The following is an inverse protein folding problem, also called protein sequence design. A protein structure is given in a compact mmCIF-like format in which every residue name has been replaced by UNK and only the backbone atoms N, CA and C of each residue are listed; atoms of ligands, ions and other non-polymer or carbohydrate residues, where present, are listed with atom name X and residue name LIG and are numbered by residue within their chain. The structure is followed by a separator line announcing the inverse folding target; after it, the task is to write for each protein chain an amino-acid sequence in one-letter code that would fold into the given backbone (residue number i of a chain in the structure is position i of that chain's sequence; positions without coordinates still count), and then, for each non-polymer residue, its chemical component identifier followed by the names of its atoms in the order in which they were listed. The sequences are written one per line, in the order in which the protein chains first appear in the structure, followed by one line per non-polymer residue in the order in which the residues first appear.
data_IF_304141017639
#
_entry.id   IF_304141017639
#
_cell.length_a   1.000
_cell.length_b   1.000
_cell.length_c   1.000
_cell.angle_alpha   90.00
_cell.angle_beta   90.00
_cell.angle_gamma   90.00
#
_symmetry.space_group_name_H-M   'P 1'
#
loop_
_entity.id
_entity.type
_entity.pdbx_description
1 polymer ?
#
# COMPACT_ATOMS: atom_id res chain seq x y z
N UNK A 1 -7.25 15.79 15.73
CA UNK A 1 -5.87 14.49 15.67
C UNK A 1 -6.20 13.13 15.80
N UNK A 2 -6.08 12.39 14.50
CA UNK A 2 -6.39 10.69 14.68
C UNK A 2 -5.24 10.25 15.16
N UNK A 3 -5.20 9.26 15.73
CA UNK A 3 -3.96 8.10 15.67
C UNK A 3 -3.78 7.09 14.69
N UNK A 4 -3.52 7.52 13.89
CA UNK A 4 -3.70 6.39 12.52
C UNK A 4 -3.25 5.22 12.81
N UNK A 5 -2.47 4.64 14.41
CA UNK A 5 -2.00 3.06 14.11
C UNK A 5 -3.19 2.97 14.77
N UNK A 6 -4.42 3.58 15.18
CA UNK A 6 -6.03 3.22 15.43
C UNK A 6 -6.74 2.67 14.27
N UNK A 7 -5.96 3.01 13.30
CA UNK A 7 -7.05 2.80 11.85
C UNK A 7 -7.19 1.24 11.50
N UNK A 8 -7.70 0.47 11.22
CA UNK A 8 -7.59 -0.72 10.82
C UNK A 8 -6.83 -1.16 9.27
N UNK A 9 -7.05 0.08 8.34
CA UNK A 9 -6.55 0.04 7.15
C UNK A 9 -4.89 0.65 6.93
N UNK A 10 -4.94 1.79 8.58
CA UNK A 10 -3.43 1.48 8.21
C UNK A 10 -2.41 -0.20 8.80
N UNK A 11 -2.64 -0.40 9.65
CA UNK A 11 -2.33 -1.55 10.36
C UNK A 11 -2.64 -3.18 9.08
N UNK A 12 -3.39 -2.92 8.03
CA UNK A 12 -3.40 -3.87 6.42
C UNK A 12 -2.30 -3.14 6.29
N UNK A 13 -2.48 -2.13 5.75
CA UNK A 13 -1.28 -1.58 4.87
C UNK A 13 0.40 -1.67 5.24
N UNK A 14 0.45 -1.29 6.63
CA UNK A 14 1.44 -2.05 7.40
C UNK A 14 2.06 -3.47 7.45
N UNK A 15 1.10 -4.42 7.15
CA UNK A 15 1.37 -5.65 6.87
C UNK A 15 1.76 -6.17 5.59
N UNK A 16 1.23 -5.57 4.68
CA UNK A 16 1.55 -5.83 3.56
C UNK A 16 3.00 -5.26 2.87
N UNK A 17 3.09 -3.69 3.65
CA UNK A 17 4.68 -3.27 3.68
C UNK A 17 5.70 -4.67 4.03
N UNK A 18 5.66 -4.72 4.99
CA UNK A 18 6.39 -6.15 5.96
C UNK A 18 6.51 -7.31 5.28
N UNK A 19 5.53 -7.82 4.37
CA UNK A 19 5.40 -9.02 3.83
C UNK A 19 6.16 -8.33 2.38
N UNK A 20 6.01 -7.47 2.17
CA UNK A 20 6.85 -7.16 0.95
C UNK A 20 8.42 -6.73 1.13
N UNK A 21 8.88 -6.61 1.90
CA UNK A 21 10.28 -6.55 2.87
C UNK A 21 10.92 -7.58 2.74
N UNK A 22 10.15 -8.27 3.58
CA UNK A 22 10.34 -10.17 3.32
C UNK A 22 10.31 -10.69 2.22
N UNK A 23 9.72 -11.04 1.22
CA UNK A 23 9.91 -11.31 -0.11
C UNK A 23 10.86 -10.79 -0.99
N UNK A 24 10.76 -9.35 -1.17
CA UNK A 24 11.90 -8.71 -1.60
C UNK A 24 13.47 -9.20 -1.27
N UNK A 25 13.66 -9.49 0.07
CA UNK A 25 14.70 -9.92 0.50
C UNK A 25 15.57 -10.98 -0.10
N UNK A 26 15.01 -11.62 -0.63
CA UNK A 26 15.57 -12.71 -1.79
C UNK A 26 15.68 -12.48 -3.16
N UNK A 27 15.46 -11.30 -3.66
CA UNK A 27 15.84 -10.39 -4.85
C UNK A 27 17.14 -10.40 -4.86
N UNK A 28 16.95 -10.67 -6.65
CA UNK A 28 18.65 -10.58 -6.72
C UNK A 28 19.29 -8.92 -6.50
N UNK A 29 20.41 -8.71 -6.41
CA UNK A 29 21.26 -7.82 -5.66
C UNK A 29 21.24 -6.52 -6.88
N UNK A 30 21.24 -6.97 -8.44
CA UNK A 30 21.44 -6.45 -9.48
C UNK A 30 20.21 -5.41 -9.36
N UNK A 31 18.90 -5.72 -8.49
CA UNK A 31 17.69 -5.21 -8.58
C UNK A 31 17.76 -4.11 -7.47
N UNK A 32 18.58 -4.31 -6.65
CA UNK A 32 19.08 -3.53 -4.97
C UNK A 32 18.43 -2.37 -5.59
N UNK A 33 18.44 -1.27 -6.25
CA UNK A 33 18.72 -0.02 -6.44
C UNK A 33 17.33 0.44 -8.03
N UNK A 34 16.93 -0.70 -8.14
CA UNK A 34 16.02 -0.35 -9.07
C UNK A 34 14.70 -1.45 -8.98
N UNK A 35 13.94 -2.29 -9.52
CA UNK A 35 12.75 -3.00 -8.96
C UNK A 35 12.38 -3.08 -7.73
N UNK A 36 13.37 -3.83 -6.71
CA UNK A 36 13.16 -3.81 -5.04
C UNK A 36 13.15 -2.77 -4.66
N UNK A 37 13.31 -1.61 -5.01
CA UNK A 37 13.42 -0.24 -4.42
C UNK A 37 12.01 0.15 -4.76
N UNK A 38 11.57 0.14 -6.05
CA UNK A 38 10.43 0.63 -6.13
C UNK A 38 9.28 -0.08 -5.92
N UNK A 39 8.89 -0.82 -5.70
CA UNK A 39 8.03 -1.96 -5.00
C UNK A 39 8.18 -1.89 -3.76
N UNK A 40 9.55 -1.63 -2.99
CA UNK A 40 9.39 -0.96 -1.68
C UNK A 40 8.96 0.49 -0.94
N UNK A 41 9.03 1.35 -2.37
CA UNK A 41 8.60 2.57 -1.77
C UNK A 41 7.33 2.77 -2.23
N UNK A 42 6.68 1.99 -3.24
CA UNK A 42 5.23 2.44 -3.32
C UNK A 42 4.99 1.17 -2.35
N UNK A 43 5.08 0.07 -1.97
CA UNK A 43 4.12 -0.55 -0.51
C UNK A 43 4.23 0.90 0.80
N UNK A 44 5.72 1.31 0.76
CA UNK A 44 5.28 2.34 1.92
C UNK A 44 4.55 3.56 1.96
N UNK A 45 4.52 4.02 0.42
CA UNK A 45 3.93 4.93 -0.18
C UNK A 45 2.52 4.65 0.86
N UNK A 46 1.95 3.65 0.60
CA UNK A 46 0.40 3.71 0.89
C UNK A 46 0.34 4.29 1.68
N UNK A 47 0.93 3.41 3.48
CA UNK A 47 0.63 3.51 4.24
C UNK A 47 1.11 4.71 5.23
N UNK A 48 1.89 5.15 4.19
CA UNK A 48 2.62 6.58 4.79
C UNK A 48 1.45 8.08 4.62
N UNK A 49 0.82 7.57 3.38
CA UNK A 49 -0.37 8.37 3.08
C UNK A 49 -1.06 8.27 3.65
N UNK A 50 -2.22 6.97 4.56
CA UNK A 50 -2.99 7.10 5.72
C UNK A 50 -2.53 7.44 6.90
N UNK A 51 -1.42 7.48 7.04
CA UNK A 51 -0.69 8.32 8.35
C UNK A 51 -1.01 10.33 8.41
N UNK A 52 -0.57 10.35 7.16
CA UNK A 52 -0.26 11.46 6.86
C UNK A 52 -1.44 12.18 6.65
N UNK A 53 -2.91 11.73 5.77
CA UNK A 53 -4.20 12.26 5.77
C UNK A 53 -4.63 12.33 7.03
N UNK A 54 -4.75 11.25 8.15
CA UNK A 54 -5.26 10.90 9.87
C UNK A 54 -4.74 12.24 10.17
N UNK A 55 -3.87 12.90 9.87
CA UNK A 55 -3.21 13.99 11.06
C UNK A 55 -3.69 15.01 10.54
N UNK A 56 -4.69 15.25 8.97
CA UNK A 56 -4.96 16.44 8.37
C UNK A 56 -6.22 17.14 9.51
N UNK A 57 -6.75 18.29 9.27
CA UNK A 57 -7.35 19.28 10.26
C UNK A 57 -8.91 18.73 9.17
N UNK A 58 -9.00 17.96 8.17
CA UNK A 58 -10.65 18.08 7.54
C UNK A 58 -10.60 16.40 7.00
N UNK A 59 -11.78 16.21 7.18
CA UNK A 59 -12.14 15.08 6.55
C UNK A 59 -12.17 15.07 4.46
N UNK A 60 -12.10 15.92 3.89
CA UNK A 60 -11.88 16.28 2.69
C UNK A 60 -10.71 16.02 2.48
N UNK A 61 -9.36 16.38 3.15
CA UNK A 61 -8.01 16.71 3.18
C UNK A 61 -7.84 14.90 3.66
N UNK A 62 -8.10 14.60 4.48
CA UNK A 62 -7.84 13.47 4.86
C UNK A 62 -8.28 12.22 3.40
N UNK A 63 -9.43 12.33 3.08
CA UNK A 63 -9.96 11.62 1.62
C UNK A 63 -8.58 11.73 0.60
N UNK A 64 -8.31 13.01 0.60
CA UNK A 64 -7.29 13.43 -0.47
C UNK A 64 -6.47 12.27 -0.70
N UNK A 65 -5.77 12.59 0.64
CA UNK A 65 -4.60 11.73 1.39
C UNK A 65 -4.71 10.09 0.70
N UNK A 66 -6.18 9.62 1.07
CA UNK A 66 -6.67 7.89 1.06
C UNK A 66 -6.45 7.60 -0.43
N UNK A 67 -6.89 8.61 -1.40
CA UNK A 67 -6.82 8.93 -2.99
C UNK A 67 -5.46 8.37 -3.10
N UNK A 68 -4.25 9.45 -2.63
CA UNK A 68 -3.35 8.98 -3.09
C UNK A 68 -2.56 7.51 -2.49
N UNK A 69 -2.85 7.25 -1.42
CA UNK A 69 -2.98 5.60 -0.91
C UNK A 69 -3.47 4.61 -2.16
N UNK A 70 -4.78 5.48 -2.90
CA UNK A 70 -5.14 4.04 -3.54
C UNK A 70 -4.21 3.78 -4.69
N UNK A 71 -3.49 5.23 -5.09
CA UNK A 71 -2.83 5.46 -6.14
C UNK A 71 -1.56 4.34 -6.03
N UNK A 72 -0.97 4.54 -4.95
CA UNK A 72 -0.10 3.57 -4.45
C UNK A 72 0.13 2.51 -4.44
N UNK A 73 -1.43 2.04 -3.87
CA UNK A 73 -1.82 0.51 -3.60
C UNK A 73 -1.78 -0.08 -5.26
N UNK A 74 -2.23 0.94 -6.51
CA UNK A 74 -2.17 0.24 -7.94
C UNK A 74 -0.65 0.20 -8.10
N UNK A 75 0.09 0.98 -8.13
CA UNK A 75 1.23 0.98 -8.05
C UNK A 75 2.26 -0.33 -7.48
N UNK A 76 1.65 -0.34 -6.95
CA UNK A 76 2.20 -2.06 -5.73
C UNK A 76 1.83 -2.97 -6.48
N UNK A 77 0.99 -3.11 -6.67
CA UNK A 77 -0.07 -3.89 -8.05
C UNK A 77 0.92 -4.45 -9.18
N UNK A 78 1.07 -3.18 -9.70
CA UNK A 78 1.66 -3.24 -11.03
C UNK A 78 3.38 -3.94 -10.94
N UNK A 79 3.95 -3.29 -9.84
CA UNK A 79 5.50 -4.14 -9.49
C UNK A 79 5.38 -5.50 -9.42
N UNK A 80 4.12 -5.76 -8.34
CA UNK A 80 4.28 -7.18 -7.93
C UNK A 80 3.92 -8.23 -9.01
N UNK A 81 2.96 -7.72 -10.13
CA UNK A 81 3.20 -8.16 -11.20
C UNK A 81 4.15 -8.41 -12.55
N UNK A 82 5.28 -7.52 -12.25
CA UNK A 82 6.56 -7.35 -13.14
C UNK A 82 7.57 -8.52 -12.28
N UNK A 83 7.49 -8.22 -11.31
CA UNK A 83 8.63 -9.15 -10.45
C UNK A 83 8.13 -10.24 -10.95
N UNK A 84 6.62 -10.65 -10.77
CA UNK A 84 6.47 -12.36 -10.86
C UNK A 84 7.17 -12.60 -12.14
N UNK A 85 6.69 -11.55 -13.21
CA UNK A 85 6.85 -11.85 -14.90
C UNK A 85 8.20 -12.20 -15.45
N UNK A 86 8.79 -11.63 -14.19
CA UNK A 86 10.87 -11.63 -14.23
C UNK A 86 11.29 -12.76 -13.62
N UNK A 87 10.50 -13.34 -13.30
CA UNK A 87 10.60 -15.28 -12.39
C UNK A 87 11.25 -14.79 -11.03
N UNK A 88 10.61 -13.21 -10.07
CA UNK A 88 11.51 -13.36 -8.92
C UNK A 88 10.66 -13.27 -7.71
N UNK A 89 9.45 -13.53 -7.92
CA UNK A 89 8.09 -14.05 -7.16
C UNK A 89 7.60 -14.99 -7.73
N UNK A 90 6.92 -16.12 -6.72
CA UNK A 90 6.20 -17.20 -7.20
C UNK A 90 4.76 -17.03 -7.11
N UNK A 91 4.28 -17.72 -8.12
CA UNK A 91 2.79 -17.45 -8.12
C UNK A 91 1.81 -17.79 -7.25
N UNK A 92 2.12 -17.99 -5.72
CA UNK A 92 1.40 -18.25 -4.65
C UNK A 92 1.77 -17.11 -3.94
N UNK A 93 3.39 -16.45 -3.85
CA UNK A 93 3.59 -15.10 -3.14
C UNK A 93 2.60 -14.17 -3.90
N UNK A 94 2.58 -14.08 -5.52
CA UNK A 94 1.97 -12.98 -5.85
C UNK A 94 0.30 -13.05 -5.61
N UNK A 95 -0.04 -14.12 -5.15
CA UNK A 95 -1.57 -14.14 -5.36
C UNK A 95 -1.85 -13.71 -3.78
N UNK A 96 -0.64 -14.27 -2.97
CA UNK A 96 -1.46 -13.84 -1.66
C UNK A 96 -1.21 -12.26 -1.07
N UNK A 97 0.10 -11.29 -1.87
CA UNK A 97 0.37 -9.79 -1.85
C UNK A 97 -0.52 -9.55 -2.44
N UNK A 98 -1.26 -9.61 -3.50
CA UNK A 98 -2.36 -9.02 -4.50
C UNK A 98 -3.46 -9.10 -3.66
N UNK A 99 -3.91 -9.89 -3.05
CA UNK A 99 -5.11 -10.28 -1.75
C UNK A 99 -4.95 -9.01 -1.06
N UNK A 100 -3.97 -8.64 -0.42
CA UNK A 100 -3.72 -8.09 0.78
C UNK A 100 -3.54 -6.92 0.29
N UNK A 101 -2.80 -6.21 -0.68
CA UNK A 101 -3.50 -5.12 -1.55
C UNK A 101 -4.62 -4.61 -2.07
N UNK A 102 -5.52 -5.90 -2.35
CA UNK A 102 -6.52 -5.66 -2.86
C UNK A 102 -8.12 -4.86 -2.14
N UNK A 103 -7.25 -5.92 -0.51
CA UNK A 103 -8.12 -5.91 0.70
C UNK A 103 -7.38 -4.18 1.06
N UNK A 104 -6.65 -3.93 1.40
CA UNK A 104 -5.59 -2.45 1.47
C UNK A 104 -7.46 -1.45 0.40
N UNK A 105 -6.93 -1.24 -1.15
CA UNK A 105 -7.51 -1.08 -1.55
C UNK A 105 -9.15 -0.89 -1.48
N UNK A 106 -9.53 -1.99 -1.16
CA UNK A 106 -11.23 -2.06 -0.36
C UNK A 106 -11.76 -1.16 0.54
N UNK A 107 -10.58 -1.44 1.32
CA UNK A 107 -10.61 -0.37 2.64
C UNK A 107 -10.86 1.35 2.44
N UNK A 108 -9.66 1.67 1.73
CA UNK A 108 -9.41 3.08 1.27
C UNK A 108 -10.58 3.53 0.93
N UNK A 109 -10.96 2.98 -0.35
CA UNK A 109 -12.30 3.27 -1.20
C UNK A 109 -13.18 3.54 0.05
N UNK A 110 -13.61 2.66 0.59
CA UNK A 110 -14.91 2.55 1.63
C UNK A 110 -14.86 3.86 2.86
N UNK A 111 -13.58 3.75 3.46
CA UNK A 111 -13.14 5.05 4.33
C UNK A 111 -13.16 6.52 3.60
N UNK A 112 -12.55 6.74 2.47
CA UNK A 112 -12.97 7.85 1.68
C UNK A 112 -14.18 8.33 1.13
N UNK A 113 -15.27 7.43 1.18
CA UNK A 113 -16.47 7.35 0.37
C UNK A 113 -17.13 8.28 1.82
N UNK A 114 -16.96 7.60 3.04
CA UNK A 114 -17.25 7.84 4.50
C UNK A 114 -16.93 8.82 5.00
N UNK A 115 -15.40 9.77 4.50
CA UNK A 115 -15.23 11.09 4.56
C UNK A 115 -15.79 11.90 4.03
N UNK A 116 -16.08 12.17 2.33
CA UNK A 116 -16.69 12.91 1.92
C UNK A 116 -17.80 12.78 1.85
N UNK A 117 -18.66 11.89 2.11
CA UNK A 117 -20.56 11.88 2.76
C UNK A 117 -20.65 12.43 3.80
N UNK A 118 -19.34 13.14 4.72
CA UNK A 118 -20.06 13.63 6.23
C UNK A 118 -20.00 15.18 6.10
N UNK A 119 -20.83 15.59 7.54
CA UNK A 119 -20.93 17.06 7.13
C UNK A 119 -20.18 17.25 8.19
#
# INVERSE_FOLDING_TARGET
MRDFRQLEVWRKAQDLVIDVYRETAQFPISEQYGLTSQLRRAAVSTSANIAEGSGRGSDQDFARFLDMAMGSVAETRSHLALVHDLGYLKPEILEHLSEKALEVGRMLSGLSETLRNSK
#
